data_IF_921934875180
#
_entry.id   IF_921934875180
#
_cell.length_a   1.000
_cell.length_b   1.000
_cell.length_c   1.000
_cell.angle_alpha   90.00
_cell.angle_beta   90.00
_cell.angle_gamma   90.00
#
_symmetry.space_group_name_H-M   'P 1'
#
loop_
_entity.id
_entity.type
_entity.pdbx_description
1 polymer ?
#
# COMPACT_ATOMS: atom_id res chain seq x y z
N UNK A 1 -26.84 87.10 32.33
CA UNK A 1 -26.68 85.78 30.89
C UNK A 1 -25.37 85.71 30.31
N UNK A 2 -24.93 84.45 30.26
CA UNK A 2 -23.50 84.23 29.91
C UNK A 2 -23.54 83.82 28.42
N UNK A 3 -22.95 84.08 27.31
CA UNK A 3 -22.95 84.31 26.22
C UNK A 3 -22.19 82.55 26.06
N UNK A 4 -22.83 81.57 25.64
CA UNK A 4 -21.99 80.40 25.65
C UNK A 4 -21.59 80.27 23.86
N UNK A 5 -20.10 80.28 23.64
CA UNK A 5 -20.00 79.97 22.25
C UNK A 5 -19.95 78.51 22.48
N UNK A 6 -20.96 77.74 21.39
CA UNK A 6 -20.90 75.79 20.42
C UNK A 6 -20.22 76.83 19.43
N UNK A 7 -19.11 75.98 19.57
CA UNK A 7 -18.32 75.35 18.06
C UNK A 7 -18.89 74.25 17.94
N UNK A 8 -19.15 74.33 16.77
CA UNK A 8 -19.53 72.59 15.83
C UNK A 8 -18.37 71.95 15.28
N UNK A 9 -17.78 71.47 15.50
CA UNK A 9 -16.62 70.82 14.59
C UNK A 9 -17.06 69.76 13.64
N UNK A 10 -16.46 69.99 12.55
CA UNK A 10 -17.35 69.44 11.15
C UNK A 10 -16.61 68.41 10.40
N UNK A 11 -16.38 67.07 10.95
CA UNK A 11 -15.63 66.04 10.90
C UNK A 11 -16.66 65.62 9.28
N UNK A 12 -15.44 66.25 8.09
CA UNK A 12 -16.01 65.82 7.02
C UNK A 12 -14.79 64.12 6.48
N UNK A 13 -15.72 63.45 6.74
CA UNK A 13 -15.18 62.00 6.16
C UNK A 13 -14.69 61.95 4.91
N UNK A 14 -13.85 62.41 4.04
CA UNK A 14 -13.68 62.56 2.66
C UNK A 14 -12.47 61.41 2.46
N UNK A 15 -13.03 59.95 1.71
CA UNK A 15 -11.92 59.16 1.36
C UNK A 15 -11.97 57.53 1.70
N UNK A 16 -13.40 57.26 1.77
CA UNK A 16 -13.19 55.75 1.51
C UNK A 16 -13.83 55.42 0.29
N UNK A 17 -13.07 54.58 -0.09
CA UNK A 17 -14.22 53.84 -1.24
C UNK A 17 -15.17 53.08 -1.24
N UNK A 18 -16.26 53.56 -1.64
CA UNK A 18 -18.08 52.80 -1.42
C UNK A 18 -18.03 51.45 -1.67
N UNK A 19 -17.02 50.92 -2.41
CA UNK A 19 -16.86 49.67 -2.89
C UNK A 19 -15.78 49.22 -2.63
N UNK A 20 -15.62 47.77 -2.34
CA UNK A 20 -14.49 47.35 -3.09
C UNK A 20 -14.72 45.62 -3.41
N UNK A 21 -14.16 45.60 -4.44
CA UNK A 21 -14.61 44.28 -5.22
C UNK A 21 -13.41 43.09 -5.04
N UNK A 22 -13.88 42.64 -4.26
CA UNK A 22 -13.06 41.35 -3.88
C UNK A 22 -13.64 40.40 -5.03
N UNK A 23 -12.74 39.86 -6.17
CA UNK A 23 -12.70 38.70 -7.03
C UNK A 23 -12.14 37.66 -6.56
N UNK A 24 -13.05 36.66 -5.75
CA UNK A 24 -12.82 35.44 -5.16
C UNK A 24 -13.08 34.20 -5.93
N UNK A 25 -12.94 34.24 -7.25
CA UNK A 25 -13.30 33.49 -8.35
C UNK A 25 -11.67 32.74 -8.51
N UNK A 26 -10.81 33.54 -9.03
CA UNK A 26 -9.36 33.38 -9.40
C UNK A 26 -8.12 33.34 -8.00
N UNK A 27 -7.41 32.23 -7.69
CA UNK A 27 -6.20 32.22 -6.55
C UNK A 27 -5.48 32.71 -7.47
N UNK A 28 -4.23 33.18 -6.72
CA UNK A 28 -2.64 33.08 -7.55
C UNK A 28 -2.81 31.82 -8.46
N UNK A 29 -2.49 32.28 -9.83
CA UNK A 29 -1.66 30.61 -10.57
C UNK A 29 -0.35 30.44 -10.22
N UNK A 30 -0.53 28.98 -9.58
CA UNK A 30 1.12 28.52 -9.49
C UNK A 30 1.12 28.30 -10.34
N UNK A 31 2.88 27.87 -10.47
CA UNK A 31 3.85 27.81 -11.53
C UNK A 31 3.41 26.38 -11.75
N UNK A 32 3.05 25.24 -10.86
CA UNK A 32 2.51 23.96 -11.41
C UNK A 32 1.33 23.08 -10.38
N UNK A 33 0.56 21.97 -10.71
CA UNK A 33 0.46 21.55 -9.43
C UNK A 33 1.23 20.68 -9.10
N UNK A 34 0.53 19.37 -8.18
CA UNK A 34 1.15 18.47 -7.44
C UNK A 34 1.92 17.68 -8.26
N UNK A 35 3.56 17.05 -8.18
CA UNK A 35 3.87 16.10 -8.15
C UNK A 35 3.77 14.54 -7.44
N UNK A 36 3.24 14.03 -8.25
CA UNK A 36 3.32 12.15 -7.68
C UNK A 36 4.82 11.48 -8.14
N UNK A 37 5.41 11.56 -7.02
CA UNK A 37 6.84 10.81 -7.05
C UNK A 37 6.86 8.93 -6.62
N UNK A 38 7.34 8.50 -7.64
CA UNK A 38 8.50 7.34 -7.18
C UNK A 38 9.84 7.05 -7.41
N UNK A 39 9.67 6.27 -5.85
CA UNK A 39 11.69 6.12 -6.15
C UNK A 39 11.91 4.86 -4.96
N UNK A 40 12.98 4.72 -5.34
CA UNK A 40 13.88 3.97 -4.09
C UNK A 40 14.29 4.73 -2.85
N UNK A 41 14.19 4.47 -1.99
CA UNK A 41 14.55 4.92 -0.43
C UNK A 41 13.69 5.93 0.39
N UNK A 42 14.39 6.23 1.18
CA UNK A 42 13.55 7.20 2.07
C UNK A 42 13.47 8.38 1.20
N UNK A 43 12.98 9.72 0.89
CA UNK A 43 12.71 10.65 0.27
C UNK A 43 13.34 11.76 1.19
N UNK A 44 13.48 11.68 2.21
CA UNK A 44 14.65 12.88 3.14
C UNK A 44 16.12 12.34 3.17
N UNK A 45 16.56 11.03 2.85
CA UNK A 45 17.89 10.20 2.65
C UNK A 45 18.14 10.94 1.01
N UNK A 46 17.38 10.76 0.10
CA UNK A 46 18.06 10.33 -1.78
C UNK A 46 18.06 11.80 -2.14
N UNK A 47 18.79 11.69 -3.11
CA UNK A 47 17.89 13.16 -4.30
C UNK A 47 17.49 12.98 -5.24
N UNK A 48 16.89 13.72 -5.02
CA UNK A 48 15.52 14.36 -6.49
C UNK A 48 16.08 14.60 -7.89
N UNK A 49 15.60 14.09 -8.87
CA UNK A 49 15.98 14.76 -10.05
C UNK A 49 14.86 15.65 -10.40
N UNK A 50 14.24 16.11 -9.32
CA UNK A 50 13.45 17.43 -10.32
C UNK A 50 13.34 18.16 -8.83
N UNK A 51 12.73 19.61 -9.10
CA UNK A 51 12.27 20.63 -8.29
C UNK A 51 11.39 20.19 -7.28
N UNK A 52 11.61 19.96 -5.95
CA UNK A 52 10.43 19.76 -5.48
C UNK A 52 10.00 20.93 -4.88
N UNK A 53 8.01 21.07 -5.03
CA UNK A 53 7.25 22.19 -4.77
C UNK A 53 6.19 21.45 -3.23
N UNK A 54 6.18 22.20 -2.24
CA UNK A 54 5.61 22.08 -1.10
C UNK A 54 3.63 21.11 -2.07
N UNK A 55 3.72 20.22 -1.17
CA UNK A 55 2.13 19.27 -1.14
C UNK A 55 2.77 18.20 -2.41
N UNK A 56 3.97 18.17 -2.95
CA UNK A 56 4.25 16.96 -3.96
C UNK A 56 4.27 15.92 -2.99
N UNK A 57 3.76 14.74 -3.66
CA UNK A 57 3.61 13.26 -3.13
C UNK A 57 4.97 11.86 -3.16
N UNK A 58 5.68 11.62 -2.44
CA UNK A 58 6.35 10.14 -2.96
C UNK A 58 5.87 9.42 -2.43
N UNK A 59 6.66 7.98 -3.28
CA UNK A 59 5.91 7.25 -2.61
C UNK A 59 7.48 5.77 -2.79
N UNK A 60 7.77 5.21 -1.43
CA UNK A 60 9.02 4.51 -1.21
C UNK A 60 8.54 3.29 -2.00
N UNK A 61 9.33 2.90 -3.47
CA UNK A 61 8.97 1.26 -3.54
C UNK A 61 10.87 0.55 -3.17
N UNK A 62 11.11 1.21 -2.11
CA UNK A 62 12.42 -0.03 -2.22
C UNK A 62 12.11 -1.14 -0.99
N UNK A 63 12.23 -2.08 -1.23
CA UNK A 63 11.40 -3.29 -0.17
C UNK A 63 12.38 -3.59 0.51
N UNK A 64 13.82 -3.10 0.33
CA UNK A 64 14.82 -3.66 2.10
C UNK A 64 14.47 -2.52 3.03
N UNK A 65 13.56 -1.52 2.96
CA UNK A 65 13.19 -0.43 3.70
C UNK A 65 12.20 -0.80 4.59
N UNK A 66 12.12 -0.56 5.66
CA UNK A 66 10.88 -0.34 6.75
C UNK A 66 9.60 -0.01 6.49
N UNK A 67 10.08 1.55 5.70
CA UNK A 67 9.08 2.45 4.61
C UNK A 67 8.40 1.82 3.68
N UNK A 68 9.04 0.78 3.03
CA UNK A 68 8.33 0.29 1.97
C UNK A 68 6.69 0.42 1.98
N UNK A 69 6.46 1.22 0.70
CA UNK A 69 4.99 1.92 0.05
C UNK A 69 4.68 2.17 1.28
N UNK A 70 4.95 3.32 1.72
CA UNK A 70 4.63 4.39 2.61
C UNK A 70 4.64 5.47 1.38
N UNK A 71 3.78 6.22 1.53
CA UNK A 71 3.23 7.44 0.84
C UNK A 71 4.01 8.61 2.12
N UNK A 72 4.41 9.61 1.62
CA UNK A 72 4.80 11.14 1.93
C UNK A 72 4.75 12.08 1.02
N UNK A 73 4.45 13.43 1.94
CA UNK A 73 3.91 14.72 1.40
C UNK A 73 5.11 15.56 1.74
N UNK A 74 5.79 16.48 0.63
CA UNK A 74 6.45 17.38 1.38
C UNK A 74 5.93 18.58 1.58
N UNK A 75 6.01 18.53 2.68
CA UNK A 75 5.22 20.01 3.59
C UNK A 75 6.62 20.84 4.41
N UNK A 76 6.12 22.20 4.65
CA UNK A 76 6.86 22.58 5.73
C UNK A 76 6.66 22.29 7.02
N UNK A 77 7.29 21.65 8.02
CA UNK A 77 7.52 21.05 9.23
C UNK A 77 8.68 21.87 10.03
N UNK A 78 7.67 23.27 10.80
CA UNK A 78 8.77 23.80 11.53
C UNK A 78 9.57 24.92 11.00
N UNK A 79 9.51 25.06 9.52
CA UNK A 79 10.12 26.29 8.94
C UNK A 79 11.40 25.95 7.55
N UNK A 80 11.28 24.14 7.76
CA UNK A 80 12.07 23.49 6.57
C UNK A 80 10.89 23.19 6.56
N UNK A 81 11.41 22.42 4.55
CA UNK A 81 10.96 21.55 3.81
C UNK A 81 10.81 20.00 4.01
N UNK A 82 9.96 19.44 4.22
CA UNK A 82 10.38 17.63 4.55
C UNK A 82 9.65 16.99 4.14
N UNK A 83 10.05 15.54 3.95
CA UNK A 83 9.20 14.42 3.76
C UNK A 83 8.54 14.00 4.89
N UNK A 84 6.63 14.16 5.20
CA UNK A 84 6.09 13.56 6.49
C UNK A 84 5.53 11.92 5.40
N UNK A 85 5.80 11.07 6.54
CA UNK A 85 4.82 10.50 6.13
C UNK A 85 3.11 10.18 6.18
N UNK A 86 2.58 10.17 4.95
CA UNK A 86 0.83 10.63 5.02
C UNK A 86 0.35 9.42 5.62
N UNK A 87 0.40 7.95 4.71
CA UNK A 87 0.29 6.61 4.93
C UNK A 87 0.84 5.75 4.58
N UNK A 88 0.44 4.53 4.77
CA UNK A 88 1.22 2.95 4.37
C UNK A 88 0.28 2.75 3.20
N UNK A 89 0.43 2.69 1.83
CA UNK A 89 -0.04 1.62 0.61
C UNK A 89 -0.10 -0.03 0.97
N UNK A 90 -1.72 -0.35 1.75
CA UNK A 90 -1.27 -1.79 1.85
C UNK A 90 -2.12 -2.05 0.40
N UNK A 91 -1.02 -2.97 0.06
CA UNK A 91 -1.19 -4.17 -1.08
C UNK A 91 -1.80 -5.24 -0.46
N UNK A 92 -3.34 -5.55 -0.79
CA UNK A 92 -3.84 -6.14 -0.30
C UNK A 92 -3.59 -7.53 -1.20
N UNK A 93 -2.76 -7.89 -1.74
CA UNK A 93 -1.64 -8.91 -2.41
C UNK A 93 -0.43 -8.87 -2.31
N UNK A 94 -0.33 -9.78 -1.79
CA UNK A 94 1.21 -11.06 -1.43
C UNK A 94 1.50 -11.98 -2.94
N UNK A 95 2.68 -11.63 -4.01
CA UNK A 95 3.04 -13.16 -5.38
C UNK A 95 4.30 -13.08 -4.86
N UNK A 96 4.14 -14.33 -4.89
CA UNK A 96 5.81 -14.57 -4.83
C UNK A 96 5.89 -16.78 -5.80
N UNK A 97 6.98 -16.65 -5.89
CA UNK A 97 7.73 -17.96 -7.27
C UNK A 97 8.39 -18.37 -5.89
N UNK A 98 7.73 -20.02 -5.59
CA UNK A 98 8.31 -20.88 -4.86
C UNK A 98 8.79 -22.33 -5.32
N UNK A 99 9.88 -22.52 -5.38
CA UNK A 99 10.59 -24.14 -5.80
C UNK A 99 9.87 -24.96 -4.90
N UNK A 100 8.84 -25.94 -5.48
CA UNK A 100 7.89 -26.56 -4.76
C UNK A 100 8.15 -28.23 -4.90
N UNK A 101 9.07 -29.04 -3.66
CA UNK A 101 8.61 -30.27 -4.69
C UNK A 101 7.49 -31.52 -4.16
N UNK A 102 7.07 -31.96 -5.27
CA UNK A 102 6.06 -32.78 -5.35
C UNK A 102 6.22 -34.51 -5.37
N UNK A 103 5.32 -35.22 -4.17
CA UNK A 103 5.39 -36.54 -3.73
C UNK A 103 4.16 -37.03 -4.25
N UNK A 104 4.41 -37.95 -5.19
CA UNK A 104 2.42 -38.80 -5.47
C UNK A 104 1.97 -37.54 -5.57
N UNK A 105 2.11 -36.78 -5.96
CA UNK A 105 0.69 -35.74 -6.74
C UNK A 105 0.50 -34.62 -5.05
N UNK A 106 1.32 -34.71 -4.16
CA UNK A 106 1.01 -33.40 -2.90
C UNK A 106 2.37 -32.85 -2.71
N UNK A 107 2.32 -31.63 -2.44
CA UNK A 107 4.18 -30.88 -1.92
C UNK A 107 4.33 -31.40 -1.09
N UNK A 108 6.12 -31.64 -0.57
CA UNK A 108 6.33 -32.90 -0.01
C UNK A 108 6.28 -32.26 1.46
N UNK A 109 6.71 -30.64 1.46
CA UNK A 109 6.14 -30.18 2.97
C UNK A 109 5.16 -29.13 2.15
N UNK A 110 4.43 -28.62 4.15
CA UNK A 110 3.92 -27.57 3.72
C UNK A 110 4.39 -26.03 3.06
N UNK A 111 4.09 -25.06 2.43
CA UNK A 111 4.44 -23.96 1.94
C UNK A 111 4.51 -23.09 2.89
N UNK A 112 5.05 -22.47 3.94
CA UNK A 112 5.18 -21.83 4.92
C UNK A 112 5.29 -20.09 4.27
N UNK A 113 3.64 -19.43 4.27
CA UNK A 113 3.83 -17.57 4.37
C UNK A 113 4.20 -16.71 5.41
N UNK A 114 4.53 -16.23 5.88
CA UNK A 114 4.40 -15.00 6.74
C UNK A 114 3.64 -14.35 6.60
N UNK A 115 2.42 -14.40 7.49
CA UNK A 115 1.82 -13.37 7.91
C UNK A 115 1.61 -11.85 7.39
N UNK A 116 2.91 -11.38 8.23
CA UNK A 116 3.26 -10.07 7.86
C UNK A 116 3.82 -9.74 6.55
N UNK A 117 4.11 -10.50 5.53
CA UNK A 117 4.69 -10.16 4.54
C UNK A 117 3.25 -9.90 3.29
N UNK A 118 1.94 -10.26 4.15
CA UNK A 118 0.44 -10.05 3.29
C UNK A 118 -0.15 -9.07 4.26
N UNK A 119 0.08 -9.05 4.86
CA UNK A 119 -0.92 -7.63 6.10
C UNK A 119 -0.24 -7.05 7.09
N UNK A 120 -0.50 -5.92 7.39
CA UNK A 120 0.37 -5.60 8.69
C UNK A 120 0.62 -6.26 9.61
N UNK A 121 1.14 -6.45 10.80
CA UNK A 121 1.02 -7.36 11.98
C UNK A 121 0.10 -6.72 13.02
N UNK A 122 -0.19 -5.44 13.20
CA UNK A 122 -1.01 -4.72 13.63
C UNK A 122 -2.92 -4.89 13.45
N UNK A 123 -2.81 -5.74 12.18
CA UNK A 123 -4.12 -6.36 12.10
C UNK A 123 -4.20 -7.66 11.93
N UNK A 124 -3.65 -8.40 12.25
CA UNK A 124 -3.21 -9.77 12.14
C UNK A 124 -4.42 -10.35 13.12
N UNK A 125 -4.60 -9.96 14.31
CA UNK A 125 -5.33 -10.25 15.41
C UNK A 125 -7.08 -10.42 14.86
N UNK A 126 -7.30 -11.48 15.21
CA UNK A 126 -8.49 -12.17 14.96
C UNK A 126 -8.68 -13.01 13.01
N UNK A 127 -7.09 -13.22 12.72
CA UNK A 127 -7.71 -13.36 11.36
C UNK A 127 -7.72 -14.91 11.30
N UNK A 128 -8.22 -15.57 10.51
CA UNK A 128 -7.79 -17.09 10.60
C UNK A 128 -7.84 -17.46 8.77
N UNK A 129 -7.16 -18.63 8.55
CA UNK A 129 -6.86 -19.29 7.17
C UNK A 129 -8.28 -19.20 6.47
N UNK A 130 -9.42 -18.83 6.62
CA UNK A 130 -10.88 -18.51 6.10
C UNK A 130 -10.64 -16.90 4.81
N UNK A 131 -9.62 -15.99 6.34
CA UNK A 131 -9.31 -14.79 5.57
C UNK A 131 -8.42 -14.72 4.43
N UNK A 132 -7.97 -15.81 3.60
CA UNK A 132 -7.19 -15.74 2.97
C UNK A 132 -7.75 -16.30 1.70
N UNK A 133 -7.78 -15.61 0.45
CA UNK A 133 -7.73 -16.40 -0.56
C UNK A 133 -6.43 -16.57 -1.24
N UNK A 134 -6.47 -17.90 -1.17
CA UNK A 134 -4.66 -18.83 -1.68
C UNK A 134 -4.86 -19.24 -3.45
N UNK A 135 -4.35 -18.66 -4.55
CA UNK A 135 -4.55 -19.17 -5.77
C UNK A 135 -2.88 -19.60 -6.16
N UNK A 136 -2.60 -20.85 -6.72
CA UNK A 136 -1.69 -21.04 -7.48
C UNK A 136 -1.59 -21.29 -9.03
N UNK A 137 -0.25 -21.19 -9.43
CA UNK A 137 -0.08 -21.81 -11.16
C UNK A 137 1.49 -22.39 -10.60
N UNK A 138 1.25 -23.64 -11.40
CA UNK A 138 2.52 -24.51 -11.22
C UNK A 138 3.05 -24.44 -12.81
N UNK A 139 4.13 -23.78 -12.81
CA UNK A 139 5.06 -23.65 -14.29
C UNK A 139 5.11 -25.31 -14.62
N UNK A 140 4.69 -26.05 -15.42
CA UNK A 140 5.28 -27.43 -16.25
C UNK A 140 5.55 -26.76 -17.63
N UNK A 141 6.70 -27.45 -17.94
CA UNK A 141 7.30 -27.18 -19.66
C UNK A 141 5.89 -27.83 -20.75
N UNK A 142 6.01 -28.81 -20.66
CA UNK A 142 5.49 -29.72 -21.37
C UNK A 142 3.87 -30.09 -21.25
N UNK A 143 3.36 -30.25 -20.17
CA UNK A 143 2.23 -31.32 -19.79
C UNK A 143 0.82 -30.35 -18.62
N UNK A 144 0.04 -29.86 -18.86
CA UNK A 144 -1.01 -29.44 -18.36
C UNK A 144 -1.05 -29.78 -16.77
N UNK A 145 -1.10 -28.73 -16.30
CA UNK A 145 -1.19 -29.71 -14.46
C UNK A 145 -2.58 -28.83 -14.18
N UNK A 146 -3.60 -29.61 -13.35
CA UNK A 146 -4.30 -29.50 -12.54
C UNK A 146 -3.93 -28.98 -11.23
N UNK A 147 -4.35 -28.13 -10.30
CA UNK A 147 -4.00 -28.20 -8.96
C UNK A 147 -5.42 -27.51 -8.25
N UNK A 148 -4.95 -28.36 -6.70
CA UNK A 148 -5.94 -27.73 -5.85
C UNK A 148 -4.86 -27.20 -4.63
N UNK A 149 -5.16 -26.41 -3.70
CA UNK A 149 -4.83 -25.97 -2.75
C UNK A 149 -5.79 -25.91 -1.12
N UNK A 150 -4.79 -26.59 -0.07
CA UNK A 150 -5.48 -26.18 0.94
C UNK A 150 -4.65 -25.43 1.90
N UNK A 151 -5.53 -24.64 2.77
CA UNK A 151 -5.12 -23.10 3.54
C UNK A 151 -5.17 -24.23 5.11
N UNK A 152 -4.12 -24.00 5.36
CA UNK A 152 -4.31 -24.55 6.81
C UNK A 152 -3.83 -23.51 8.21
N UNK A 153 -4.65 -24.06 9.63
CA UNK A 153 -4.94 -22.57 10.08
C UNK A 153 -3.14 -21.76 10.50
N UNK A 154 -3.67 -20.78 11.00
CA UNK A 154 -2.09 -19.94 10.87
C UNK A 154 -1.59 -20.23 12.33
N UNK A 155 -0.75 -20.58 12.09
CA UNK A 155 0.54 -21.12 13.41
C UNK A 155 1.22 -19.77 13.38
N UNK A 156 2.33 -20.39 14.42
CA UNK A 156 3.88 -19.71 14.74
C UNK A 156 4.80 -20.89 14.73
N UNK A 157 5.31 -20.57 13.81
CA UNK A 157 6.93 -20.95 13.33
C UNK A 157 7.84 -21.61 14.20
N UNK A 158 7.65 -22.86 14.54
CA UNK A 158 8.86 -23.05 15.53
C UNK A 158 10.36 -22.90 14.98
N UNK A 159 11.10 -22.50 15.96
CA UNK A 159 12.09 -21.35 16.32
C UNK A 159 12.55 -20.04 15.58
N UNK A 160 11.52 -19.34 14.56
CA UNK A 160 11.87 -18.04 14.82
C UNK A 160 10.46 -17.20 15.57
N UNK A 161 9.54 -17.97 15.99
CA UNK A 161 8.45 -17.03 16.45
C UNK A 161 7.40 -16.35 15.70
N UNK A 162 7.99 -16.39 13.89
CA UNK A 162 7.05 -15.81 12.96
C UNK A 162 5.52 -16.39 13.01
N UNK A 163 4.82 -15.50 12.83
CA UNK A 163 2.89 -15.82 12.35
C UNK A 163 3.23 -16.61 10.92
N UNK A 164 2.57 -17.91 10.58
CA UNK A 164 2.60 -18.16 9.39
C UNK A 164 1.17 -18.76 8.73
N UNK A 165 1.10 -18.60 7.50
CA UNK A 165 0.12 -18.97 6.93
C UNK A 165 0.65 -20.42 6.05
N UNK A 166 0.44 -21.90 6.58
CA UNK A 166 0.98 -23.41 5.73
C UNK A 166 -0.13 -23.59 5.01
N UNK A 167 0.83 -24.17 3.59
CA UNK A 167 -0.23 -24.57 2.72
C UNK A 167 0.22 -25.47 1.94
N UNK A 168 -0.61 -26.63 1.79
CA UNK A 168 -0.49 -27.78 1.04
C UNK A 168 -1.09 -27.73 -0.54
N UNK A 169 -0.42 -28.05 -1.51
CA UNK A 169 -0.53 -27.60 -2.74
C UNK A 169 -0.83 -29.42 -3.16
N UNK A 170 -2.04 -29.72 -3.56
CA UNK A 170 -2.22 -31.60 -4.71
C UNK A 170 -2.44 -31.02 -6.15
N UNK A 171 -1.64 -31.88 -7.03
CA UNK A 171 -1.34 -31.85 -8.29
C UNK A 171 -1.37 -32.99 -8.82
N UNK A 172 -2.03 -32.82 -10.14
CA UNK A 172 -2.05 -33.64 -11.63
C UNK A 172 -1.81 -33.00 -12.21
N UNK A 173 -0.70 -33.83 -13.21
CA UNK A 173 -0.23 -33.39 -14.23
C UNK A 173 -0.97 -34.76 -15.40
N UNK A 174 -1.78 -33.75 -17.18
CA UNK A 174 -2.02 -34.56 -17.72
C UNK A 174 -0.71 -34.90 -18.84
N UNK A 175 -0.61 -36.62 -18.89
CA UNK A 175 0.25 -37.21 -19.80
C UNK A 175 -0.75 -38.30 -20.75
N UNK A 176 -0.57 -37.69 -22.06
CA UNK A 176 -0.88 -38.68 -23.04
C UNK A 176 -2.56 -38.80 -23.12
N UNK A 177 -3.29 -39.60 -21.91
CA UNK A 177 -4.55 -39.78 -22.27
C UNK A 177 -4.97 -39.86 -20.56
N UNK A 178 -4.12 -39.67 -20.06
CA UNK A 178 -5.16 -39.50 -17.98
C UNK A 178 -4.20 -38.88 -17.18
N UNK A 179 -4.66 -38.87 -16.11
CA UNK A 179 -4.27 -37.53 -15.14
C UNK A 179 -3.74 -38.53 -14.14
N UNK A 180 -2.25 -38.15 -14.03
CA UNK A 180 -1.22 -38.59 -13.31
C UNK A 180 -0.60 -37.75 -12.35
N UNK A 181 -0.55 -38.57 -11.04
CA UNK A 181 -0.12 -37.57 -9.80
C UNK A 181 1.15 -36.57 -10.00
N UNK A 182 1.69 -35.48 -9.97
CA UNK A 182 2.59 -34.96 -10.57
C UNK A 182 3.80 -35.06 -8.91
N UNK A 183 5.22 -35.64 -9.42
CA UNK A 183 6.48 -35.16 -8.74
C UNK A 183 7.28 -34.98 -9.65
N UNK A 184 7.86 -34.40 -8.65
CA UNK A 184 9.51 -33.75 -9.08
C UNK A 184 8.82 -32.50 -8.29
N UNK A 185 10.21 -31.55 -8.40
CA UNK A 185 10.67 -29.98 -8.29
C UNK A 185 10.16 -28.95 -9.39
N UNK A 186 8.67 -27.93 -9.17
CA UNK A 186 8.32 -27.12 -9.97
C UNK A 186 8.62 -25.67 -9.83
N UNK A 187 8.63 -24.69 -9.91
CA UNK A 187 8.08 -23.21 -10.33
C UNK A 187 6.72 -23.03 -9.98
N UNK A 188 6.06 -23.11 -8.60
CA UNK A 188 4.96 -22.15 -8.41
C UNK A 188 4.57 -21.26 -7.90
N UNK A 189 4.09 -20.67 -8.75
CA UNK A 189 3.89 -18.85 -8.46
C UNK A 189 2.38 -19.00 -8.00
N UNK A 190 2.16 -18.43 -6.29
CA UNK A 190 1.17 -18.15 -5.71
C UNK A 190 1.01 -16.42 -5.62
N UNK A 191 -0.73 -16.27 -5.40
CA UNK A 191 -1.13 -15.42 -5.46
C UNK A 191 -1.94 -15.69 -4.23
N UNK A 192 -1.69 -14.51 -3.15
CA UNK A 192 -2.33 -14.47 -1.93
C UNK A 192 -2.92 -12.84 -1.59
N UNK A 193 -4.40 -13.00 -1.44
CA UNK A 193 -5.21 -12.13 -1.07
C UNK A 193 -5.83 -12.02 0.06
N UNK A 194 -6.39 -11.15 0.81
CA UNK A 194 -7.25 -10.83 1.93
C UNK A 194 -8.43 -10.78 1.14
N UNK A 195 -9.53 -12.18 1.29
CA UNK A 195 -10.78 -12.12 1.38
C UNK A 195 -11.28 -11.65 2.59
N UNK A 196 -11.22 -10.25 2.48
CA UNK A 196 -12.53 -9.18 3.43
C UNK A 196 -14.09 -9.41 3.11
N UNK A 197 -14.58 -10.27 4.31
CA UNK A 197 -16.24 -10.24 4.17
C UNK A 197 -16.57 -8.59 3.74
N UNK A 198 -16.70 -8.02 2.91
CA UNK A 198 -17.48 -6.92 2.94
C UNK A 198 -18.45 -7.57 2.91
N UNK A 199 -19.81 -7.60 3.40
CA UNK A 199 -21.21 -7.83 3.46
C UNK A 199 -21.60 -6.52 3.01
N UNK A 200 -21.42 -6.20 2.04
CA UNK A 200 -22.89 -5.60 1.21
C UNK A 200 -23.92 -5.36 1.36
N UNK A 201 -24.56 -4.09 2.83
CA UNK A 201 -25.98 -4.46 3.27
C UNK A 201 -26.70 -3.34 2.26
#
# INVERSE_FOLDING_TARGET
MTEVFVSTDDVKVIGGTANVNVEVDFGPQGDRGNLFLVGLGDPNTISHATDLQLLDIYINVQATDSDYLSMYQYVNEGGVNTWIETGKLITDKFSTNRTVGFVSGVSANAIDFKVSNIIPMSLVGGLTAADFNVQCTISHPDSPVASSITVLPITIQAGTGDVILPVTVNACKFSESEWTPLSGTFTVHFLISLALKITVV
#
